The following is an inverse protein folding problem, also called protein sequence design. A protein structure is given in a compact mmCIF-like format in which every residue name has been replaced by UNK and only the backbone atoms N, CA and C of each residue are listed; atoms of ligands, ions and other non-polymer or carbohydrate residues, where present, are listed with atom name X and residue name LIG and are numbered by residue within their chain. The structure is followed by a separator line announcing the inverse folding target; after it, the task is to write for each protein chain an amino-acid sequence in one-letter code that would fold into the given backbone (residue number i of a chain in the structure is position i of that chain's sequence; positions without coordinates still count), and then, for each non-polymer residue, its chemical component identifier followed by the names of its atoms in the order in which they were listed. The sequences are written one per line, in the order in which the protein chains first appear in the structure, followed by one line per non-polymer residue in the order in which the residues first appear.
data_IF_489483393717
#
_entry.id   IF_489483393717
#
_cell.length_a   1.000
_cell.length_b   1.000
_cell.length_c   1.000
_cell.angle_alpha   90.00
_cell.angle_beta   90.00
_cell.angle_gamma   90.00
#
_symmetry.space_group_name_H-M   'P 1'
#
loop_
_entity.id
_entity.type
_entity.pdbx_description
1 polymer ?
#
# COMPACT_ATOMS: atom_id res chain seq x y z
N UNK A 1 21.73 28.57 -50.65
CA UNK A 1 20.68 27.38 -49.92
C UNK A 1 20.70 26.99 -48.72
N UNK A 2 19.90 27.94 -48.55
CA UNK A 2 19.07 27.90 -47.37
C UNK A 2 18.43 26.57 -46.72
N UNK A 3 19.17 25.55 -46.01
CA UNK A 3 17.99 24.20 -45.45
C UNK A 3 17.25 24.38 -44.55
N UNK A 4 15.90 24.53 -45.24
CA UNK A 4 14.56 24.87 -44.49
C UNK A 4 14.81 24.21 -43.09
N UNK A 5 14.26 24.51 -41.96
CA UNK A 5 14.20 23.60 -40.76
C UNK A 5 12.28 23.59 -40.27
N UNK A 6 11.62 23.54 -41.47
CA UNK A 6 10.47 22.62 -41.46
C UNK A 6 10.48 21.31 -41.11
N UNK A 7 11.10 21.49 -39.78
CA UNK A 7 10.61 20.07 -39.17
C UNK A 7 9.42 19.99 -38.74
N UNK A 8 8.57 19.39 -39.27
CA UNK A 8 7.24 18.85 -39.19
C UNK A 8 6.72 18.60 -37.42
N UNK A 9 5.28 19.56 -37.59
CA UNK A 9 4.91 19.27 -36.25
C UNK A 9 4.63 17.52 -36.46
N UNK A 10 5.26 16.78 -35.67
CA UNK A 10 5.75 15.84 -35.39
C UNK A 10 4.18 15.48 -34.92
N UNK A 11 3.04 14.79 -35.87
CA UNK A 11 1.53 14.79 -35.64
C UNK A 11 1.70 13.57 -34.06
N UNK A 12 1.00 14.41 -33.03
CA UNK A 12 0.75 13.34 -31.62
C UNK A 12 -0.09 12.59 -32.03
N UNK A 13 0.77 11.58 -32.39
CA UNK A 13 -0.18 10.18 -32.71
C UNK A 13 -0.75 9.44 -31.60
N UNK A 14 -2.04 9.90 -31.53
CA UNK A 14 -3.12 9.55 -30.16
C UNK A 14 -3.16 8.09 -29.75
N UNK A 15 -2.96 7.99 -28.90
CA UNK A 15 -2.97 6.43 -28.34
C UNK A 15 -4.27 6.30 -28.04
N UNK A 16 -5.11 4.98 -28.83
CA UNK A 16 -6.24 4.33 -28.68
C UNK A 16 -6.44 3.58 -27.43
N UNK A 17 -7.75 3.14 -27.29
CA UNK A 17 -7.55 2.39 -26.07
C UNK A 17 -7.53 1.24 -26.36
N UNK A 18 -7.46 0.75 -27.89
CA UNK A 18 -6.70 -0.79 -28.41
C UNK A 18 -5.31 -0.93 -27.59
N UNK A 19 -4.51 0.31 -27.97
CA UNK A 19 -3.06 -0.01 -27.78
C UNK A 19 -2.91 0.24 -26.33
N UNK A 20 -3.40 0.90 -25.21
CA UNK A 20 -3.61 1.34 -23.99
C UNK A 20 -3.74 -0.66 -23.24
N UNK A 21 -4.79 -1.07 -23.89
CA UNK A 21 -5.11 -2.08 -23.28
C UNK A 21 -4.04 -3.18 -23.93
N UNK A 22 -3.56 -3.39 -24.66
CA UNK A 22 -2.45 -3.96 -24.90
C UNK A 22 -1.35 -3.62 -23.97
N UNK A 23 -0.79 -2.60 -23.93
CA UNK A 23 0.21 -1.98 -23.40
C UNK A 23 -0.02 -2.60 -21.75
N UNK A 24 -0.83 -2.47 -21.35
CA UNK A 24 -1.40 -3.18 -19.82
C UNK A 24 -1.62 -4.58 -19.98
N UNK A 25 -2.03 -5.51 -21.06
CA UNK A 25 -1.73 -6.71 -20.95
C UNK A 25 -0.25 -7.32 -21.30
N UNK A 26 0.97 -6.26 -22.26
CA UNK A 26 2.31 -6.54 -21.84
C UNK A 26 2.91 -6.62 -20.24
N UNK A 27 2.28 -5.96 -19.66
CA UNK A 27 2.82 -5.70 -18.47
C UNK A 27 2.45 -6.61 -17.32
N UNK A 28 1.20 -7.15 -17.50
CA UNK A 28 0.71 -8.42 -16.83
C UNK A 28 1.35 -9.64 -17.16
N UNK A 29 1.20 -9.53 -18.70
CA UNK A 29 2.22 -10.88 -19.34
C UNK A 29 3.64 -11.09 -18.79
N UNK A 30 4.56 -10.11 -18.67
CA UNK A 30 5.55 -9.68 -18.14
C UNK A 30 5.59 -10.32 -16.21
N UNK A 31 4.61 -9.60 -16.20
CA UNK A 31 4.71 -10.07 -14.78
C UNK A 31 4.59 -11.80 -14.55
N UNK A 32 3.47 -12.16 -14.74
CA UNK A 32 3.40 -13.50 -15.21
C UNK A 32 4.67 -14.33 -14.97
N UNK A 33 5.75 -13.75 -16.50
CA UNK A 33 6.85 -14.68 -16.74
C UNK A 33 7.80 -13.93 -15.97
N UNK A 34 7.42 -13.47 -14.64
CA UNK A 34 8.84 -13.13 -14.03
C UNK A 34 9.68 -12.25 -14.18
N UNK A 35 9.17 -11.52 -15.46
CA UNK A 35 10.18 -10.88 -16.38
C UNK A 35 10.68 -8.95 -16.13
N UNK A 36 9.50 -8.84 -14.95
CA UNK A 36 8.97 -7.60 -14.47
C UNK A 36 10.27 -6.37 -14.03
N UNK A 37 11.24 -7.56 -13.87
CA UNK A 37 12.63 -6.43 -12.62
C UNK A 37 13.65 -6.31 -13.46
N UNK A 38 13.83 -6.17 -15.14
CA UNK A 38 14.84 -6.38 -16.06
C UNK A 38 14.27 -5.31 -17.14
N UNK A 39 15.29 -4.67 -18.13
CA UNK A 39 15.06 -4.23 -19.04
C UNK A 39 13.77 -4.52 -19.50
N UNK A 40 12.46 -3.58 -19.48
CA UNK A 40 11.43 -4.54 -20.10
C UNK A 40 11.34 -4.16 -22.30
N UNK A 41 12.50 -3.48 -22.69
CA UNK A 41 13.22 -3.84 -24.14
C UNK A 41 13.04 -5.37 -24.04
N UNK A 42 13.75 -6.27 -23.18
CA UNK A 42 13.61 -7.48 -23.55
C UNK A 42 13.45 -8.58 -24.09
N UNK A 43 12.26 -7.88 -23.46
CA UNK A 43 10.35 -8.58 -23.86
C UNK A 43 10.47 -9.13 -25.58
N UNK A 44 11.14 -8.07 -26.66
CA UNK A 44 10.91 -7.87 -27.30
C UNK A 44 12.26 -8.62 -28.30
N UNK A 45 13.30 -9.09 -27.80
CA UNK A 45 14.34 -9.65 -27.61
C UNK A 45 14.95 -11.08 -27.53
N UNK A 46 13.32 -11.58 -27.24
CA UNK A 46 13.07 -13.05 -27.09
C UNK A 46 13.31 -13.80 -28.12
N UNK A 47 13.89 -15.06 -28.44
CA UNK A 47 14.02 -15.60 -29.51
C UNK A 47 12.51 -15.97 -30.38
N UNK A 48 12.66 -16.35 -31.72
CA UNK A 48 11.21 -16.86 -31.84
C UNK A 48 10.26 -17.61 -31.30
N UNK A 49 10.91 -18.45 -30.28
CA UNK A 49 10.18 -19.92 -30.01
C UNK A 49 9.81 -19.27 -28.23
N UNK A 50 10.91 -18.45 -27.72
CA UNK A 50 10.37 -18.10 -26.37
C UNK A 50 9.17 -16.91 -26.02
N UNK A 51 8.60 -16.07 -27.00
CA UNK A 51 7.67 -15.24 -26.64
C UNK A 51 7.33 -14.69 -27.88
N UNK A 52 6.74 -14.88 -28.90
CA UNK A 52 6.44 -14.07 -30.11
C UNK A 52 5.19 -13.03 -29.84
N UNK A 53 4.19 -13.37 -29.18
CA UNK A 53 3.40 -12.52 -28.57
C UNK A 53 3.48 -11.27 -28.36
N UNK A 54 4.61 -10.86 -27.39
CA UNK A 54 4.98 -9.18 -27.40
C UNK A 54 5.26 -8.82 -28.60
N UNK A 55 6.17 -9.20 -30.05
CA UNK A 55 6.33 -8.53 -30.93
C UNK A 55 4.93 -8.78 -32.20
N UNK A 56 4.05 -9.02 -32.14
CA UNK A 56 2.72 -9.66 -32.18
C UNK A 56 1.62 -9.04 -31.61
N UNK A 57 1.79 -8.51 -30.39
CA UNK A 57 0.67 -7.40 -29.79
C UNK A 57 1.19 -5.83 -29.79
N UNK A 58 1.85 -5.42 -29.78
CA UNK A 58 2.55 -3.48 -30.22
C UNK A 58 4.66 -3.84 -30.57
N UNK A 59 4.28 -2.68 -31.30
CA UNK A 59 5.85 -2.39 -31.60
C UNK A 59 6.69 -1.92 -30.24
N UNK A 60 8.06 -2.43 -29.99
CA UNK A 60 8.64 -2.00 -29.00
C UNK A 60 8.56 -0.58 -28.88
N UNK A 61 8.97 0.11 -29.76
CA UNK A 61 9.33 1.77 -30.15
C UNK A 61 7.65 2.64 -29.15
N UNK A 62 6.63 1.94 -30.05
CA UNK A 62 4.96 2.14 -30.10
C UNK A 62 4.70 1.99 -28.68
N UNK A 63 5.37 0.72 -27.67
CA UNK A 63 5.27 0.66 -26.23
C UNK A 63 5.99 1.85 -25.30
N UNK A 64 6.69 1.78 -25.79
CA UNK A 64 8.23 2.87 -25.14
C UNK A 64 7.35 4.12 -25.09
N UNK A 65 7.01 4.53 -26.53
CA UNK A 65 6.36 6.13 -26.67
C UNK A 65 5.39 6.06 -25.60
N UNK A 66 4.55 5.12 -25.34
CA UNK A 66 3.30 5.04 -24.91
C UNK A 66 3.47 5.16 -23.28
N UNK A 67 4.11 4.28 -22.97
CA UNK A 67 4.56 4.41 -21.36
C UNK A 67 5.37 5.33 -20.69
N UNK A 68 6.09 6.24 -21.87
CA UNK A 68 6.48 7.59 -21.57
C UNK A 68 5.54 8.62 -21.31
N UNK A 69 4.47 8.30 -22.07
CA UNK A 69 3.60 9.36 -22.36
C UNK A 69 2.06 8.96 -21.60
N UNK A 70 1.94 8.23 -20.31
CA UNK A 70 1.09 7.86 -19.61
C UNK A 70 0.65 9.23 -18.85
N UNK A 71 -0.49 9.46 -18.41
CA UNK A 71 -0.56 10.66 -17.40
C UNK A 71 -1.97 10.48 -16.76
N UNK A 72 -2.41 10.91 -15.78
CA UNK A 72 -3.42 10.54 -14.89
C UNK A 72 -4.47 11.69 -14.55
N UNK A 73 -3.91 12.85 -15.04
CA UNK A 73 -4.71 13.88 -14.62
C UNK A 73 -4.60 15.20 -15.51
N UNK A 74 -5.37 16.20 -15.45
CA UNK A 74 -5.26 17.51 -16.39
C UNK A 74 -4.11 18.14 -15.58
N UNK A 75 -2.72 18.23 -16.50
CA UNK A 75 -1.32 19.22 -16.23
C UNK A 75 -2.02 20.34 -16.29
N UNK A 76 -2.97 21.23 -16.63
CA UNK A 76 -2.93 22.69 -16.65
C UNK A 76 -3.57 23.24 -15.28
N UNK A 77 -4.56 22.12 -14.14
CA UNK A 77 -4.77 22.56 -12.80
C UNK A 77 -3.79 21.47 -11.57
N UNK A 78 -3.03 20.81 -12.14
CA UNK A 78 -2.11 20.25 -11.24
C UNK A 78 -0.94 20.98 -10.17
N UNK A 79 -0.83 22.41 -10.58
CA UNK A 79 0.32 23.01 -9.53
C UNK A 79 -0.76 24.01 -8.38
N UNK A 80 -1.32 23.80 -9.04
CA UNK A 80 -2.75 24.52 -7.91
C UNK A 80 -3.23 23.44 -6.88
N UNK A 81 -4.29 22.09 -7.79
CA UNK A 81 -4.06 21.01 -6.30
C UNK A 81 -3.25 20.59 -6.08
N UNK A 82 -1.55 20.68 -6.01
CA UNK A 82 -0.46 20.31 -5.62
C UNK A 82 -0.20 20.70 -4.54
N UNK A 83 -0.79 22.08 -3.74
CA UNK A 83 -0.45 22.88 -3.11
C UNK A 83 -1.84 22.44 -2.38
N UNK A 84 -2.35 21.23 -2.15
CA UNK A 84 -3.18 21.01 -0.50
C UNK A 84 -2.87 19.23 -0.55
N UNK A 85 -2.69 19.06 -1.95
CA UNK A 85 -2.38 17.00 -2.34
C UNK A 85 -1.02 16.86 -2.66
N UNK A 86 -0.38 16.48 -2.11
CA UNK A 86 1.17 16.08 -2.56
C UNK A 86 0.96 14.77 -3.84
N UNK A 87 -0.30 14.11 -3.70
CA UNK A 87 -0.73 12.87 -4.34
C UNK A 87 -1.30 13.13 -5.73
N UNK A 88 -1.79 14.76 -6.25
CA UNK A 88 -2.81 14.99 -7.44
C UNK A 88 -2.33 14.31 -8.25
N UNK A 89 -1.44 13.98 -9.15
CA UNK A 89 -1.21 13.43 -10.10
C UNK A 89 -1.81 12.22 -10.74
N UNK A 90 -2.41 11.72 -9.66
CA UNK A 90 -3.13 9.80 -10.01
C UNK A 90 -4.46 9.69 -9.15
N UNK A 91 -4.25 11.27 -8.32
CA UNK A 91 -5.77 11.03 -7.09
C UNK A 91 -6.72 10.75 -8.06
N UNK A 92 -7.64 11.53 -9.01
CA UNK A 92 -8.43 10.75 -9.39
C UNK A 92 -8.83 9.15 -9.80
N UNK A 93 -7.59 8.76 -10.35
CA UNK A 93 -7.85 6.94 -10.95
C UNK A 93 -7.09 6.71 -9.81
N UNK A 94 -6.47 7.10 -8.61
CA UNK A 94 -6.30 5.99 -7.21
C UNK A 94 -7.91 6.20 -6.50
N UNK A 95 -8.87 7.22 -6.69
CA UNK A 95 -9.81 7.29 -5.71
C UNK A 95 -10.82 5.87 -6.76
N UNK A 96 -11.19 6.54 -7.56
CA UNK A 96 -12.10 5.09 -8.78
C UNK A 96 -11.34 4.27 -8.53
N UNK A 97 -10.14 3.46 -8.18
CA UNK A 97 -10.01 2.14 -7.79
C UNK A 97 -10.07 1.75 -6.37
N UNK A 98 -10.29 2.54 -5.25
CA UNK A 98 -10.70 2.33 -4.12
C UNK A 98 -12.21 2.45 -4.30
N UNK A 99 -12.87 2.83 -5.27
CA UNK A 99 -14.21 2.96 -4.86
C UNK A 99 -14.14 1.24 -5.71
N UNK A 100 -14.01 1.14 -6.47
CA UNK A 100 -13.76 -0.30 -7.01
C UNK A 100 -13.70 -1.50 -5.86
N UNK A 101 -12.47 -1.66 -5.14
CA UNK A 101 -12.20 -2.04 -4.41
C UNK A 101 -13.26 -2.63 -3.68
N UNK A 102 -14.16 -1.32 -3.21
CA UNK A 102 -15.33 -1.71 -2.33
C UNK A 102 -16.46 -2.37 -2.69
N UNK A 103 -16.53 -2.43 -3.82
CA UNK A 103 -17.85 -3.46 -4.59
C UNK A 103 -17.25 -4.66 -5.95
N UNK A 104 -16.25 -4.64 -5.47
CA UNK A 104 -15.97 -6.19 -6.64
C UNK A 104 -15.80 -7.45 -5.53
N UNK A 105 -15.84 -6.89 -4.30
CA UNK A 105 -15.60 -8.33 -3.51
C UNK A 105 -16.33 -7.97 -1.74
N UNK A 106 -16.71 -9.28 -1.15
CA UNK A 106 -17.47 -8.85 0.10
C UNK A 106 -16.13 -9.74 0.81
N UNK A 107 -15.39 -9.09 1.93
CA UNK A 107 -14.54 -9.90 2.42
C UNK A 107 -15.15 -10.83 3.76
N UNK A 108 -14.02 -11.70 4.09
CA UNK A 108 -14.39 -13.02 5.32
C UNK A 108 -15.08 -12.12 6.70
N UNK A 109 -14.65 -12.85 7.47
CA UNK A 109 -14.72 -12.09 9.20
C UNK A 109 -13.18 -11.83 9.39
N UNK A 110 -12.26 -12.00 8.93
CA UNK A 110 -10.99 -11.58 9.37
C UNK A 110 -10.19 -10.71 8.31
N UNK A 111 -10.09 -9.52 9.08
CA UNK A 111 -9.28 -8.30 7.95
C UNK A 111 -8.01 -8.33 8.95
N UNK A 112 -7.14 -7.71 7.89
CA UNK A 112 -5.71 -7.44 8.37
C UNK A 112 -5.22 -5.88 7.83
N UNK A 113 -4.66 -5.00 8.84
CA UNK A 113 -4.33 -4.05 8.67
C UNK A 113 -2.66 -4.19 8.73
N UNK A 114 -2.02 -3.69 7.27
CA UNK A 114 -0.07 -3.50 7.46
C UNK A 114 0.34 -2.55 6.53
N UNK A 115 1.61 -2.78 6.23
CA UNK A 115 1.90 -1.93 5.78
C UNK A 115 2.63 -2.33 4.08
N UNK A 116 2.67 -1.54 3.07
CA UNK A 116 3.48 -2.14 1.88
C UNK A 116 4.31 -1.12 1.79
N UNK A 117 5.58 -1.46 0.76
CA UNK A 117 6.39 -0.63 0.61
C UNK A 117 6.26 -0.95 -1.05
N UNK A 118 6.46 -0.36 -2.05
CA UNK A 118 6.33 0.06 -3.72
C UNK A 118 8.02 0.49 -3.82
N UNK A 119 8.47 -0.50 -4.03
CA UNK A 119 10.18 -0.02 -4.41
C UNK A 119 10.66 0.73 -5.38
N UNK A 120 10.92 2.25 -5.49
CA UNK A 120 10.90 3.55 -5.84
C UNK A 120 11.96 4.21 -5.38
N UNK A 121 13.07 4.43 -6.35
CA UNK A 121 14.05 5.58 -6.06
C UNK A 121 14.50 6.66 -6.70
N UNK A 122 13.23 6.86 -7.96
CA UNK A 122 13.46 8.22 -8.43
C UNK A 122 12.82 9.08 -7.40
N UNK A 123 12.95 10.39 -7.84
CA UNK A 123 12.47 11.24 -6.92
C UNK A 123 11.34 12.37 -6.96
N UNK A 124 10.75 11.71 -5.34
CA UNK A 124 9.18 11.58 -5.42
C UNK A 124 9.02 11.98 -3.64
N UNK A 125 8.02 13.42 -3.33
CA UNK A 125 7.87 14.43 -2.39
C UNK A 125 7.65 13.83 -0.99
N UNK A 126 7.46 12.05 -1.48
CA UNK A 126 6.85 11.09 -0.10
C UNK A 126 7.38 9.52 -0.20
N UNK A 127 8.69 9.42 -0.67
CA UNK A 127 9.21 8.39 -0.51
C UNK A 127 9.77 8.59 0.61
N UNK A 128 9.51 7.35 1.28
CA UNK A 128 10.27 6.50 2.42
C UNK A 128 11.61 6.02 1.98
N UNK A 129 12.06 5.66 3.31
CA UNK A 129 13.46 5.50 3.69
C UNK A 129 13.04 4.35 5.00
N UNK A 130 12.91 2.89 4.49
CA UNK A 130 12.65 1.62 5.55
C UNK A 130 13.79 0.60 5.44
N UNK A 131 14.78 1.07 6.66
CA UNK A 131 15.86 -0.05 6.96
C UNK A 131 15.93 -1.53 6.70
N UNK A 132 14.41 -1.84 7.08
CA UNK A 132 14.34 -3.29 7.32
C UNK A 132 13.49 -4.03 6.25
N UNK A 133 12.72 -3.32 5.20
CA UNK A 133 12.29 -3.66 4.13
C UNK A 133 13.17 -4.03 2.93
N UNK A 134 13.03 -5.26 2.08
CA UNK A 134 14.50 -5.69 0.96
C UNK A 134 14.30 -4.52 0.14
N UNK A 135 13.31 -3.45 -0.19
CA UNK A 135 13.21 -2.56 -1.14
C UNK A 135 13.50 -1.58 -0.32
N UNK A 136 15.09 -1.05 0.39
CA UNK A 136 14.68 0.12 1.37
C UNK A 136 14.31 1.76 0.78
N UNK A 137 14.08 2.07 -0.05
CA UNK A 137 13.74 3.27 -0.63
C UNK A 137 12.17 2.94 -1.42
N UNK A 138 11.20 3.12 -1.23
CA UNK A 138 9.68 3.32 -2.08
C UNK A 138 8.49 4.48 -1.12
N UNK A 139 7.40 4.08 -2.28
CA UNK A 139 6.44 4.46 -1.85
C UNK A 139 5.61 3.87 -0.63
N UNK A 140 4.94 4.33 0.82
CA UNK A 140 4.43 3.52 1.37
C UNK A 140 3.51 3.46 1.55
N UNK A 141 2.49 2.15 1.47
CA UNK A 141 1.19 2.64 1.59
C UNK A 141 0.74 1.82 3.06
N UNK A 142 -0.58 1.99 3.38
CA UNK A 142 -1.35 0.95 4.42
C UNK A 142 -2.66 0.69 3.93
N UNK A 143 -2.95 -0.89 4.70
CA UNK A 143 -3.59 -1.69 3.66
C UNK A 143 -4.73 -2.04 4.78
N UNK A 144 -5.92 -1.86 3.83
CA UNK A 144 -6.99 -3.05 5.12
C UNK A 144 -6.94 -4.39 3.82
N UNK A 145 -7.10 -5.84 4.38
CA UNK A 145 -7.06 -6.69 3.17
C UNK A 145 -7.58 -8.10 4.29
N UNK A 146 -8.31 -8.54 3.34
CA UNK A 146 -8.71 -9.79 3.72
C UNK A 146 -7.77 -11.14 4.47
N UNK A 147 -7.91 -11.40 5.42
CA UNK A 147 -6.85 -12.46 5.65
C UNK A 147 -7.04 -13.72 5.32
N UNK A 148 -8.01 -14.43 4.95
CA UNK A 148 -8.46 -15.22 3.97
C UNK A 148 -7.97 -15.57 2.52
N UNK A 149 -8.75 -14.26 1.78
CA UNK A 149 -8.40 -14.35 0.67
C UNK A 149 -6.67 -13.74 0.08
N UNK A 150 -6.46 -12.93 1.10
CA UNK A 150 -5.89 -11.57 0.47
C UNK A 150 -5.65 -10.26 -0.46
N UNK A 151 -7.31 -10.60 -0.45
CA UNK A 151 -7.87 -9.24 -1.38
C UNK A 151 -7.65 -7.94 -1.25
N UNK A 152 -6.81 -6.90 -1.36
CA UNK A 152 -6.98 -5.62 -0.70
C UNK A 152 -7.97 -4.32 -0.94
N UNK A 153 -8.73 -4.42 0.12
CA UNK A 153 -10.16 -4.09 0.29
C UNK A 153 -10.25 -2.53 0.42
N UNK A 154 -9.11 -2.08 0.82
CA UNK A 154 -8.91 -0.46 1.23
C UNK A 154 -7.46 -0.27 0.95
N UNK A 155 -6.85 0.87 0.40
CA UNK A 155 -5.73 1.36 0.88
C UNK A 155 -5.32 2.70 0.86
N UNK A 156 -4.29 3.52 1.78
CA UNK A 156 -4.03 4.56 2.00
C UNK A 156 -2.47 4.94 1.48
N UNK A 157 -2.33 5.93 0.65
CA UNK A 157 -0.99 6.45 0.26
C UNK A 157 -0.47 6.91 1.13
N UNK A 158 1.08 6.80 1.86
CA UNK A 158 1.28 7.57 2.85
C UNK A 158 2.49 8.68 2.47
N UNK A 159 1.86 9.36 2.50
CA UNK A 159 1.95 10.91 1.32
C UNK A 159 2.97 11.69 2.59
N UNK A 160 3.40 11.47 3.88
CA UNK A 160 3.53 12.46 5.12
C UNK A 160 2.84 13.60 4.78
N UNK A 161 3.10 14.63 5.73
CA UNK A 161 2.91 16.22 5.77
C UNK A 161 2.44 16.94 4.70
N UNK A 162 0.98 17.01 4.44
CA UNK A 162 0.50 17.89 3.40
C UNK A 162 0.74 19.12 3.90
N UNK A 163 1.24 20.37 2.28
CA UNK A 163 1.10 21.85 2.87
C UNK A 163 0.05 22.34 3.67
N UNK A 164 0.31 23.28 4.53
CA UNK A 164 -0.69 23.89 5.59
C UNK A 164 -0.74 23.07 6.91
N UNK A 165 -1.00 21.71 6.78
CA UNK A 165 -1.42 20.64 7.50
C UNK A 165 -0.49 20.57 8.69
N UNK A 166 -1.25 20.80 10.18
CA UNK A 166 -0.13 20.56 11.01
C UNK A 166 0.04 19.27 11.53
N UNK A 167 1.07 18.81 12.37
CA UNK A 167 1.47 17.51 12.64
C UNK A 167 0.45 16.26 12.94
N UNK A 168 0.38 15.56 12.88
CA UNK A 168 -0.46 14.54 13.40
C UNK A 168 -0.36 13.66 14.19
N UNK A 169 -1.14 14.10 15.46
CA UNK A 169 -0.83 12.98 16.68
C UNK A 169 -1.54 11.70 16.15
N UNK A 170 -1.20 10.48 16.76
CA UNK A 170 -1.88 9.23 16.55
C UNK A 170 -2.18 8.64 15.31
N UNK A 171 -0.86 9.02 14.28
CA UNK A 171 -1.17 8.85 13.08
C UNK A 171 -1.44 7.15 12.70
N UNK A 172 -1.34 5.94 13.42
CA UNK A 172 -1.41 4.75 13.33
C UNK A 172 -3.04 4.66 13.70
N UNK A 173 -3.60 5.53 14.52
CA UNK A 173 -4.87 5.08 14.71
C UNK A 173 -5.62 5.46 13.67
N UNK A 174 -5.76 7.11 13.63
CA UNK A 174 -6.49 7.68 12.19
C UNK A 174 -6.53 6.59 11.23
N UNK A 175 -5.61 6.62 10.50
CA UNK A 175 -5.06 5.41 9.31
C UNK A 175 -6.04 4.11 9.17
N UNK A 176 -5.95 3.22 10.77
CA UNK A 176 -6.97 2.29 11.21
C UNK A 176 -8.30 3.10 10.83
N UNK A 177 -8.79 3.68 11.94
CA UNK A 177 -10.02 4.32 11.58
C UNK A 177 -10.25 4.67 10.24
N UNK A 178 -9.97 5.25 9.53
CA UNK A 178 -10.46 5.64 8.16
C UNK A 178 -10.11 4.06 6.85
N UNK A 179 -8.87 3.52 7.40
CA UNK A 179 -9.07 2.06 6.55
C UNK A 179 -10.20 1.46 6.99
N UNK A 180 -10.97 0.92 8.03
CA UNK A 180 -12.06 -0.10 8.53
C UNK A 180 -13.31 1.20 8.27
N UNK A 181 -13.83 2.34 7.85
CA UNK A 181 -14.79 2.97 8.03
C UNK A 181 -15.97 2.07 6.96
N UNK A 182 -15.87 1.08 5.95
CA UNK A 182 -16.52 0.82 5.01
C UNK A 182 -17.23 -0.76 5.62
N UNK A 183 -16.25 -0.87 6.85
CA UNK A 183 -16.19 -2.08 8.01
C UNK A 183 -17.52 -2.34 9.12
N UNK A 184 -17.27 -0.89 9.51
CA UNK A 184 -18.33 -0.70 10.68
C UNK A 184 -19.58 -1.49 10.72
N UNK A 185 -20.00 -1.44 12.01
CA UNK A 185 -21.31 -2.83 11.98
C UNK A 185 -21.36 -4.12 11.92
N UNK A 186 -20.11 -4.37 11.14
CA UNK A 186 -19.85 -5.90 10.40
C UNK A 186 -19.76 -6.52 11.61
N UNK A 187 -19.24 -6.55 12.82
CA UNK A 187 -18.78 -7.82 13.41
C UNK A 187 -17.37 -9.15 13.38
N UNK A 188 -16.62 -7.84 12.54
CA UNK A 188 -15.62 -8.63 11.85
C UNK A 188 -14.34 -8.73 12.61
N UNK A 189 -13.42 -9.22 12.78
CA UNK A 189 -11.97 -9.17 13.45
C UNK A 189 -10.85 -8.71 12.64
N UNK A 190 -10.21 -7.72 13.21
CA UNK A 190 -9.36 -7.13 12.72
C UNK A 190 -7.82 -7.29 13.71
N UNK A 191 -6.47 -8.08 12.74
CA UNK A 191 -5.68 -8.12 13.16
C UNK A 191 -4.88 -7.08 12.76
N UNK A 192 -3.44 -6.54 13.35
CA UNK A 192 -2.73 -5.65 13.00
C UNK A 192 -1.24 -5.78 14.25
N UNK A 193 -0.62 -4.90 13.54
CA UNK A 193 0.88 -4.91 14.23
C UNK A 193 1.21 -3.77 15.09
N UNK A 194 2.31 -3.67 15.92
CA UNK A 194 2.38 -2.77 17.08
C UNK A 194 2.49 -1.52 16.83
N UNK A 195 2.48 -1.10 15.51
CA UNK A 195 2.33 0.19 15.30
C UNK A 195 1.26 0.53 15.32
N UNK A 196 0.11 0.27 15.13
CA UNK A 196 -1.09 0.48 14.69
C UNK A 196 -1.96 0.05 16.36
N UNK A 197 -1.17 -1.05 17.03
CA UNK A 197 -2.23 -1.39 18.29
C UNK A 197 -2.02 -0.87 19.49
N UNK A 198 -3.14 -0.34 20.29
CA UNK A 198 -3.53 0.32 21.32
C UNK A 198 -4.52 -0.04 21.90
N UNK A 199 -4.52 0.26 23.57
CA UNK A 199 -6.01 -0.26 24.37
C UNK A 199 -6.78 0.88 23.71
N UNK A 200 -6.56 1.76 23.84
CA UNK A 200 -7.98 3.25 23.47
C UNK A 200 -8.39 3.03 21.79
N UNK A 201 -7.72 2.37 21.01
CA UNK A 201 -8.21 2.43 19.96
C UNK A 201 -8.75 0.86 19.60
N UNK A 202 -8.45 -0.33 20.34
CA UNK A 202 -9.18 -1.36 20.77
C UNK A 202 -10.90 -1.45 21.33
N UNK A 203 -10.89 -0.20 22.42
CA UNK A 203 -12.07 0.17 22.99
C UNK A 203 -12.69 1.21 22.02
N UNK A 204 -12.26 1.87 21.04
CA UNK A 204 -12.85 2.42 19.81
C UNK A 204 -13.52 2.03 19.02
N UNK A 205 -12.96 0.52 18.70
CA UNK A 205 -13.60 -0.47 17.52
C UNK A 205 -14.20 -1.07 18.22
N UNK A 206 -14.76 -1.50 19.38
CA UNK A 206 -15.82 -2.29 20.00
C UNK A 206 -16.77 -1.18 19.81
N UNK A 207 -16.75 0.19 19.90
CA UNK A 207 -18.01 0.74 19.53
C UNK A 207 -18.33 0.76 18.52
N UNK A 208 -17.70 0.48 17.40
CA UNK A 208 -18.26 0.05 15.88
C UNK A 208 -17.88 -1.21 15.74
N UNK A 209 -18.30 -1.89 16.49
CA UNK A 209 -19.02 -3.58 16.14
C UNK A 209 -17.43 -3.76 15.47
N UNK A 210 -16.46 -3.96 15.84
CA UNK A 210 -15.33 -4.40 15.50
C UNK A 210 -14.32 -4.97 16.21
N UNK A 211 -13.83 -6.14 16.63
CA UNK A 211 -12.57 -6.76 17.32
C UNK A 211 -11.01 -6.59 16.74
N UNK A 212 -10.39 -5.84 17.77
CA UNK A 212 -8.87 -5.73 17.46
C UNK A 212 -8.35 -7.19 18.51
N UNK A 213 -7.25 -8.28 17.40
CA UNK A 213 -6.01 -8.63 17.62
C UNK A 213 -5.01 -7.72 17.02
N UNK A 214 -3.82 -7.94 18.23
CA UNK A 214 -2.53 -7.19 17.51
C UNK A 214 -1.61 -7.47 18.68
N UNK A 215 -0.28 -7.06 18.33
CA UNK A 215 0.90 -6.99 19.57
C UNK A 215 1.15 -5.74 20.00
N UNK A 216 1.30 -5.57 21.45
CA UNK A 216 1.50 -4.09 21.73
C UNK A 216 3.13 -3.90 21.81
N UNK A 217 3.12 -2.79 22.04
CA UNK A 217 4.71 -2.18 22.50
C UNK A 217 4.82 -2.12 23.82
N UNK A 218 5.70 -2.74 24.64
CA UNK A 218 6.24 -2.73 25.90
C UNK A 218 6.22 -1.42 26.81
N UNK A 219 6.18 -0.45 26.49
CA UNK A 219 6.18 0.91 26.24
C UNK A 219 4.38 1.79 26.90
N UNK A 220 3.89 0.88 26.24
CA UNK A 220 2.55 1.44 26.13
C UNK A 220 2.04 1.53 28.12
N UNK A 221 1.20 2.48 28.38
CA UNK A 221 1.42 3.07 29.65
C UNK A 221 0.38 2.17 30.73
N UNK A 222 -1.16 1.71 29.51
CA UNK A 222 -1.85 0.61 29.87
C UNK A 222 -1.03 -0.66 30.35
N UNK A 223 -0.01 -1.36 30.30
CA UNK A 223 0.60 -2.82 30.37
C UNK A 223 0.93 -2.33 32.22
N UNK A 224 0.38 -3.38 32.76
CA UNK A 224 1.02 -3.56 33.80
C UNK A 224 2.24 -4.16 33.83
N UNK A 225 3.16 -3.71 35.07
CA UNK A 225 4.74 -4.45 35.00
C UNK A 225 4.78 -5.39 35.17
N UNK A 226 3.66 -6.25 35.79
CA UNK A 226 4.18 -7.83 35.61
C UNK A 226 4.05 -8.65 34.65
N UNK A 227 3.35 -7.48 33.15
CA UNK A 227 3.51 -7.87 31.76
C UNK A 227 4.68 -7.70 31.32
N UNK A 228 5.49 -7.17 31.61
CA UNK A 228 6.94 -7.20 31.02
C UNK A 228 7.93 -8.20 31.07
N UNK A 229 8.68 -8.09 30.56
CA UNK A 229 10.00 -9.16 30.61
C UNK A 229 10.11 -9.35 32.04
N UNK A 230 10.46 -10.21 32.66
CA UNK A 230 11.07 -10.60 34.27
C UNK A 230 12.18 -11.87 34.23
N UNK A 231 13.32 -11.77 34.61
CA UNK A 231 14.47 -12.85 34.29
C UNK A 231 13.23 -14.03 35.50
N UNK A 232 12.38 -13.59 36.73
CA UNK A 232 11.81 -14.71 36.94
C UNK A 232 11.15 -15.51 36.57
N UNK A 233 10.20 -15.48 35.20
CA UNK A 233 9.34 -15.72 34.58
C UNK A 233 9.94 -16.61 33.79
N UNK A 234 9.39 -18.15 34.00
CA UNK A 234 9.48 -19.39 33.34
C UNK A 234 9.35 -19.52 31.41
N UNK A 235 10.01 -19.74 30.49
CA UNK A 235 10.22 -19.68 29.42
C UNK A 235 9.04 -20.76 28.67
N UNK A 236 8.04 -20.31 28.21
CA UNK A 236 6.80 -21.01 27.72
C UNK A 236 5.21 -20.71 28.78
N UNK A 237 6.02 -19.79 29.92
CA UNK A 237 4.71 -19.25 30.62
C UNK A 237 4.08 -18.01 29.98
N UNK A 238 2.78 -17.85 30.68
CA UNK A 238 1.82 -16.91 30.02
C UNK A 238 1.34 -16.20 30.88
N UNK A 239 0.82 -15.10 31.24
CA UNK A 239 -0.06 -13.85 31.97
C UNK A 239 -0.83 -13.91 31.23
N UNK A 240 -1.90 -13.80 32.01
CA UNK A 240 -3.36 -13.02 31.15
C UNK A 240 -3.96 -11.86 32.26
N UNK A 241 -4.38 -11.06 32.06
CA UNK A 241 -4.88 -9.53 32.33
C UNK A 241 -6.28 -9.23 31.45
N UNK A 242 -7.02 -9.13 32.35
CA UNK A 242 -8.75 -8.82 32.33
C UNK A 242 -9.18 -7.30 32.25
N UNK A 243 -9.60 -6.59 31.38
CA UNK A 243 -10.37 -5.22 31.84
C UNK A 243 -11.69 -5.41 30.92
N UNK A 244 -12.71 -5.23 31.76
CA UNK A 244 -13.92 -5.61 30.61
C UNK A 244 -13.94 -6.27 29.57
N UNK A 245 -14.02 -6.00 28.46
CA UNK A 245 -14.19 -7.04 27.15
C UNK A 245 -12.81 -7.09 26.90
N UNK A 246 -11.64 -6.78 27.20
CA UNK A 246 -10.42 -6.76 26.68
C UNK A 246 -9.86 -7.62 27.52
N UNK A 247 -8.93 -8.99 26.80
CA UNK A 247 -8.21 -9.75 27.16
C UNK A 247 -6.53 -9.16 26.51
N UNK A 248 -5.47 -9.29 27.71
CA UNK A 248 -3.81 -8.86 27.81
C UNK A 248 -3.31 -10.25 27.97
N UNK A 249 -2.18 -10.74 27.08
CA UNK A 249 -1.84 -11.58 27.45
C UNK A 249 -0.10 -11.40 27.16
N UNK A 250 0.82 -12.00 28.12
CA UNK A 250 2.05 -11.52 28.28
C UNK A 250 2.52 -13.10 28.56
N UNK A 251 3.61 -13.21 27.03
CA UNK A 251 4.09 -14.95 26.87
C UNK A 251 5.27 -14.79 26.52
N UNK A 252 6.04 -15.51 27.33
CA UNK A 252 7.76 -15.12 27.52
C UNK A 252 8.14 -16.49 26.13
N UNK A 253 8.77 -16.55 25.38
CA UNK A 253 8.87 -17.20 24.02
C UNK A 253 10.84 -17.54 25.03
N UNK A 254 11.58 -16.84 25.20
CA UNK A 254 13.01 -17.25 25.67
C UNK A 254 13.10 -15.70 26.74
N UNK A 255 14.35 -16.46 27.47
CA UNK A 255 15.19 -15.49 28.70
C UNK A 255 14.93 -14.10 28.33
N UNK A 256 14.48 -13.16 29.27
CA UNK A 256 14.45 -11.89 29.42
C UNK A 256 13.47 -11.32 27.62
N UNK A 257 12.15 -11.95 27.66
CA UNK A 257 11.38 -11.15 26.65
C UNK A 257 10.28 -11.76 27.18
N UNK A 258 9.66 -10.43 26.65
CA UNK A 258 7.93 -11.04 26.79
C UNK A 258 7.22 -10.30 25.31
N UNK A 259 6.77 -11.11 24.80
CA UNK A 259 5.80 -10.68 23.38
C UNK A 259 4.18 -10.45 24.74
N UNK A 260 3.49 -9.35 23.97
CA UNK A 260 2.47 -8.77 24.61
C UNK A 260 1.80 -8.34 23.56
#
# INVERSE_FOLDING_TARGET
MEYDRSVGLDEKEEITMMELKASIGILLLAGLLGRSKGNLRSLWRTSPLESPIFKATISRDRFDKIISCLRFDDKRTREERKQADKFTAIREIWSDFQDKLKTCYTPGLDLTIDEQLLGFRGKCPFRQFIPKKPDKYGLKFWLCVDAESYCVLNAFPYIGRQPGQEKQKHIGESVVLELLKPFYGSNRNVTMDNFFTSVPLAKNLQTKNLTLIGTLRKNKPEIPIEFLSNKTREVGSSLFGFEDNLTLVSFVPKNNKAVL
#
